data_IF_463432332496
#
_entry.id   IF_463432332496
#
_cell.length_a   1.000
_cell.length_b   1.000
_cell.length_c   1.000
_cell.angle_alpha   90.00
_cell.angle_beta   90.00
_cell.angle_gamma   90.00
#
_symmetry.space_group_name_H-M   'P 1'
#
loop_
_entity.id
_entity.type
_entity.pdbx_description
1 polymer ?
#
# COMPACT_ATOMS: atom_id res chain seq x y z
N UNK A 1 10.91 18.40 20.91
CA UNK A 1 10.91 18.19 19.52
C UNK A 1 11.61 17.47 18.89
N UNK A 2 12.68 16.78 19.34
CA UNK A 2 13.39 15.87 19.15
C UNK A 2 12.56 14.98 19.08
N UNK A 3 11.79 14.47 19.82
CA UNK A 3 11.18 13.23 19.46
C UNK A 3 10.61 12.94 18.87
N UNK A 4 9.55 14.13 17.85
CA UNK A 4 8.83 13.91 17.09
C UNK A 4 9.74 13.48 15.82
N UNK A 5 10.80 13.76 15.99
CA UNK A 5 11.78 13.14 14.60
C UNK A 5 12.33 11.86 14.32
N UNK A 6 12.51 11.56 16.21
CA UNK A 6 12.92 10.07 16.21
C UNK A 6 11.32 9.00 15.59
N UNK A 7 10.23 9.61 16.33
CA UNK A 7 9.19 8.74 15.98
C UNK A 7 8.68 8.78 14.47
N UNK A 8 9.25 9.68 13.51
CA UNK A 8 8.60 9.58 12.13
C UNK A 8 9.07 8.46 11.47
N UNK A 9 7.71 8.27 11.05
CA UNK A 9 7.15 6.98 10.00
C UNK A 9 8.72 7.28 8.81
N UNK A 10 9.25 6.41 8.06
CA UNK A 10 10.05 6.67 7.18
C UNK A 10 8.83 6.19 5.80
N UNK A 11 9.15 6.08 4.76
CA UNK A 11 8.90 6.06 3.39
C UNK A 11 9.93 5.92 2.47
N UNK A 12 10.24 4.86 2.16
CA UNK A 12 11.23 4.32 0.98
C UNK A 12 10.58 5.25 -0.85
N UNK A 13 10.13 6.11 -0.66
CA UNK A 13 9.52 6.68 -1.99
C UNK A 13 10.65 7.12 -3.01
N UNK A 14 10.89 6.34 -4.00
CA UNK A 14 11.77 6.59 -5.38
C UNK A 14 11.27 7.69 -6.28
N UNK A 15 12.35 8.39 -6.49
CA UNK A 15 11.86 9.80 -7.39
C UNK A 15 11.60 9.07 -8.78
N UNK A 16 11.28 9.71 -9.81
CA UNK A 16 11.07 8.85 -10.93
C UNK A 16 11.11 9.80 -12.19
N UNK A 17 11.83 9.77 -13.16
CA UNK A 17 11.94 10.50 -14.42
C UNK A 17 10.75 10.49 -15.31
N UNK A 18 9.84 9.83 -15.18
CA UNK A 18 8.83 9.32 -15.61
C UNK A 18 8.05 10.48 -15.29
N UNK A 19 7.36 11.44 -16.74
CA UNK A 19 6.23 12.41 -15.93
C UNK A 19 5.06 11.30 -15.87
N UNK A 20 4.90 10.57 -16.27
CA UNK A 20 3.24 9.71 -16.12
C UNK A 20 3.53 8.54 -15.58
N UNK A 21 2.90 8.13 -14.44
CA UNK A 21 3.12 6.86 -13.97
C UNK A 21 2.31 5.71 -14.04
N UNK A 22 1.15 6.63 -14.54
CA UNK A 22 -0.33 5.00 -14.70
C UNK A 22 -0.98 6.07 -15.27
N UNK A 23 -1.83 6.15 -16.60
CA UNK A 23 -2.96 6.48 -17.05
C UNK A 23 -3.55 5.26 -17.55
N UNK A 24 -4.92 5.63 -17.15
CA UNK A 24 -6.16 4.71 -17.28
C UNK A 24 -7.91 5.65 -17.53
N UNK A 25 -7.90 5.12 -19.05
CA UNK A 25 -8.57 5.19 -20.17
C UNK A 25 -10.06 4.10 -20.07
N UNK A 26 -11.40 5.02 -20.11
CA UNK A 26 -12.61 3.98 -19.66
C UNK A 26 -12.54 2.87 -19.00
N UNK A 27 -11.87 2.70 -17.80
CA UNK A 27 -11.83 1.57 -17.81
C UNK A 27 -13.11 0.98 -17.17
N UNK A 28 -13.48 -0.30 -17.14
CA UNK A 28 -13.98 -1.50 -16.50
C UNK A 28 -14.12 -2.54 -16.30
N UNK A 29 -14.10 -3.07 -15.25
CA UNK A 29 -13.40 -4.60 -14.75
C UNK A 29 -14.83 -5.23 -14.28
N UNK A 30 -14.78 -6.44 -14.56
CA UNK A 30 -15.81 -7.52 -14.19
C UNK A 30 -15.51 -8.78 -14.63
N UNK A 31 -16.86 -9.65 -14.48
CA UNK A 31 -16.78 -11.23 -14.59
C UNK A 31 -17.89 -11.40 -15.74
N UNK A 32 -18.99 -11.96 -14.86
CA UNK A 32 -20.14 -11.96 -15.83
C UNK A 32 -20.75 -10.72 -15.95
N UNK A 33 -20.65 -10.00 -15.04
CA UNK A 33 -21.18 -8.31 -15.18
C UNK A 33 -19.89 -7.10 -15.05
N UNK A 34 -19.99 -6.12 -15.56
CA UNK A 34 -19.40 -5.31 -14.90
C UNK A 34 -19.55 -4.40 -13.76
N UNK A 35 -18.45 -4.16 -12.81
CA UNK A 35 -18.73 -3.83 -11.90
C UNK A 35 -18.39 -2.62 -11.21
N UNK A 36 -18.90 -1.48 -12.10
CA UNK A 36 -18.40 -0.23 -12.26
C UNK A 36 -18.48 0.39 -13.10
N UNK A 37 -18.97 1.78 -13.28
CA UNK A 37 -18.58 2.96 -14.79
C UNK A 37 -17.67 3.32 -15.13
N UNK A 38 -17.71 3.24 -16.33
CA UNK A 38 -16.19 3.83 -17.09
C UNK A 38 -15.49 4.45 -16.08
N UNK A 39 -14.08 4.56 -15.82
CA UNK A 39 -13.01 5.52 -15.06
C UNK A 39 -12.00 6.11 -15.96
N UNK A 40 -11.52 6.61 -15.68
CA UNK A 40 -10.41 7.00 -15.92
C UNK A 40 -9.27 8.16 -14.93
N UNK A 41 -7.95 8.06 -14.92
CA UNK A 41 -7.61 8.66 -14.29
C UNK A 41 -6.09 8.89 -14.40
N UNK A 42 -5.02 9.65 -13.94
CA UNK A 42 -3.69 9.46 -14.12
C UNK A 42 -3.08 9.96 -13.11
N UNK A 43 -2.04 9.06 -12.71
CA UNK A 43 -1.24 9.59 -11.90
C UNK A 43 0.22 10.16 -12.81
N UNK A 44 0.99 11.05 -11.82
CA UNK A 44 1.75 11.36 -11.95
C UNK A 44 2.82 11.58 -10.96
N UNK A 45 4.61 11.76 -10.98
CA UNK A 45 4.83 11.42 -9.62
C UNK A 45 4.64 12.88 -8.58
N UNK A 46 4.48 12.51 -7.69
CA UNK A 46 3.84 13.38 -6.17
C UNK A 46 1.83 13.28 -6.46
N UNK A 47 1.45 12.76 -6.58
CA UNK A 47 0.26 12.78 -7.32
C UNK A 47 -0.13 11.61 -6.75
N UNK A 48 -1.81 11.73 -5.46
CA UNK A 48 -2.23 10.99 -5.56
C UNK A 48 -3.45 10.58 -5.79
N UNK A 49 -4.20 9.58 -6.07
CA UNK A 49 -5.40 9.82 -6.22
C UNK A 49 -6.13 8.42 -5.58
N UNK A 50 -7.28 9.15 -5.27
CA UNK A 50 -8.27 8.06 -4.20
C UNK A 50 -9.09 7.41 -4.65
N UNK A 51 -9.93 6.18 -4.56
CA UNK A 51 -11.15 5.61 -5.06
C UNK A 51 -11.54 5.27 -3.83
N UNK A 52 -12.64 5.69 -4.16
CA UNK A 52 -13.74 5.73 -2.76
C UNK A 52 -15.39 4.49 -3.18
N UNK A 53 -15.72 3.90 -2.28
CA UNK A 53 -17.18 4.09 -2.62
C UNK A 53 -17.54 2.18 -1.55
N UNK A 54 -18.61 1.80 -1.63
CA UNK A 54 -19.14 0.74 -0.80
C UNK A 54 -18.41 -0.25 -1.02
N UNK A 55 -18.11 -1.16 -0.51
CA UNK A 55 -17.35 -2.71 -0.22
C UNK A 55 -18.70 -3.21 -1.90
N UNK A 56 -17.77 -4.08 -2.34
CA UNK A 56 -18.08 -5.08 -3.75
C UNK A 56 -18.42 -3.88 -4.70
N UNK A 57 -18.18 -2.57 -4.91
CA UNK A 57 -17.62 -2.13 -5.86
C UNK A 57 -16.80 -2.22 -7.11
N UNK A 58 -15.90 -3.68 -6.64
CA UNK A 58 -14.84 -3.37 -7.51
C UNK A 58 -13.76 -2.91 -7.31
N UNK A 59 -13.27 -2.34 -6.26
CA UNK A 59 -12.28 -1.04 -5.73
C UNK A 59 -10.55 -1.54 -6.04
N UNK A 60 -11.00 -3.15 -5.04
CA UNK A 60 -9.71 -3.69 -4.93
C UNK A 60 -9.32 -4.40 -6.61
N UNK A 61 -10.20 -4.88 -7.33
CA UNK A 61 -9.83 -5.44 -8.46
C UNK A 61 -9.33 -4.15 -9.23
N UNK A 62 -9.31 -3.20 -9.27
CA UNK A 62 -8.89 -2.75 -9.97
C UNK A 62 -7.22 -2.03 -9.73
N UNK A 63 -6.49 -2.26 -8.36
CA UNK A 63 -5.17 -2.54 -7.78
C UNK A 63 -4.57 -3.63 -8.08
N UNK A 64 -5.58 -5.26 -8.96
CA UNK A 64 -5.37 -6.60 -9.20
C UNK A 64 -5.09 -6.40 -10.65
N UNK A 65 -5.86 -5.23 -10.96
CA UNK A 65 -5.87 -5.51 -12.44
C UNK A 65 -4.45 -4.31 -13.20
N UNK A 66 -3.80 -3.40 -12.01
CA UNK A 66 -2.82 -2.83 -12.19
C UNK A 66 -1.48 -3.47 -12.28
N UNK A 67 -1.45 -4.62 -10.95
CA UNK A 67 -0.38 -5.49 -10.32
C UNK A 67 -0.52 -6.64 -11.76
N UNK A 68 -1.33 -7.03 -12.92
CA UNK A 68 -1.04 -7.83 -13.68
C UNK A 68 -1.85 -8.98 -12.71
N UNK A 69 -2.57 -9.06 -11.58
CA UNK A 69 -3.64 -10.14 -11.09
C UNK A 69 -4.58 -10.63 -11.52
N UNK A 70 -5.52 -9.57 -12.54
CA UNK A 70 -6.72 -9.55 -12.80
C UNK A 70 -7.08 -10.27 -13.44
N UNK A 71 -8.03 -11.32 -13.07
CA UNK A 71 -8.21 -12.51 -14.82
C UNK A 71 -9.60 -12.17 -15.34
N UNK A 72 -10.53 -11.47 -14.97
CA UNK A 72 -11.63 -11.05 -15.67
C UNK A 72 -12.07 -10.17 -16.69
N UNK A 73 -12.78 -9.93 -16.90
CA UNK A 73 -13.22 -8.85 -17.96
C UNK A 73 -12.80 -7.79 -17.83
N UNK A 74 -11.89 -7.32 -19.20
CA UNK A 74 -11.54 -5.85 -19.03
C UNK A 74 -12.26 -5.27 -19.91
N UNK A 75 -12.60 -3.73 -20.04
CA UNK A 75 -12.96 -2.78 -20.99
C UNK A 75 -11.58 -2.02 -20.74
N UNK A 76 -11.14 -1.11 -21.66
CA UNK A 76 -10.72 0.72 -21.72
C UNK A 76 -8.92 -0.21 -21.60
N UNK A 77 -8.45 1.07 -21.21
CA UNK A 77 -6.69 0.54 -21.24
C UNK A 77 -6.12 0.97 -20.24
N UNK A 78 -5.17 0.48 -20.02
CA UNK A 78 -4.10 1.36 -19.22
C UNK A 78 -2.85 1.64 -20.10
N UNK A 79 -2.02 2.55 -19.37
CA UNK A 79 -0.68 2.83 -19.46
C UNK A 79 0.50 3.21 -18.83
N UNK A 80 1.43 2.09 -18.91
CA UNK A 80 2.33 2.65 -17.37
C UNK A 80 4.13 2.20 -18.23
N UNK A 81 5.05 3.19 -17.37
CA UNK A 81 5.85 2.51 -18.01
C UNK A 81 6.70 1.54 -17.73
N UNK A 82 7.47 0.66 -18.69
CA UNK A 82 7.80 -0.47 -17.91
C UNK A 82 9.30 -0.72 -16.93
N UNK A 83 8.71 -1.98 -16.47
CA UNK A 83 9.13 -2.42 -14.86
C UNK A 83 9.26 -1.14 -13.81
N UNK A 84 8.20 -0.63 -13.62
CA UNK A 84 7.76 0.43 -12.88
C UNK A 84 7.47 -0.26 -11.92
N UNK A 85 8.28 0.32 -10.76
CA UNK A 85 8.49 -0.26 -8.90
C UNK A 85 6.96 0.11 -8.45
N UNK A 86 6.32 -0.68 -7.93
CA UNK A 86 4.86 -1.01 -6.90
C UNK A 86 4.73 -1.12 -5.85
N UNK A 87 4.96 -0.73 -4.55
CA UNK A 87 4.68 -1.17 -3.88
C UNK A 87 2.82 -1.17 -3.02
N UNK A 88 2.44 -2.80 -2.39
CA UNK A 88 1.16 -3.15 -2.56
C UNK A 88 0.98 -3.18 -0.48
N UNK A 89 -0.20 -1.96 -0.16
CA UNK A 89 -0.60 -2.59 0.72
C UNK A 89 -2.26 -3.35 0.46
N UNK A 90 -1.66 -4.86 0.61
CA UNK A 90 -3.03 -5.93 0.37
C UNK A 90 -4.07 -5.55 1.24
N UNK A 91 -5.34 -5.52 0.86
CA UNK A 91 -6.86 -5.84 1.50
C UNK A 91 -6.59 -7.23 2.38
N UNK A 92 -6.74 -8.38 2.04
CA UNK A 92 -6.25 -9.62 2.21
C UNK A 92 -4.87 -9.79 2.42
N UNK A 93 -3.86 -10.39 3.56
CA UNK A 93 -2.94 -10.58 4.03
C UNK A 93 -2.54 -11.76 5.03
N UNK A 94 -3.69 -12.01 4.94
CA UNK A 94 -3.31 -13.46 6.11
C UNK A 94 -2.40 -14.35 5.48
N UNK A 95 -1.51 -14.97 4.59
CA UNK A 95 -0.24 -15.62 4.06
C UNK A 95 0.72 -14.37 4.75
N UNK A 96 0.61 -13.64 5.05
CA UNK A 96 1.95 -13.41 6.12
C UNK A 96 2.27 -14.41 6.77
N UNK A 97 3.19 -14.69 7.28
CA UNK A 97 4.02 -15.91 8.22
C UNK A 97 5.44 -15.37 8.84
N UNK A 98 5.78 -16.37 9.85
CA UNK A 98 6.79 -16.80 10.24
C UNK A 98 7.24 -15.52 11.03
N UNK A 99 8.51 -15.59 11.30
CA UNK A 99 9.55 -14.27 12.13
C UNK A 99 9.41 -13.25 11.10
N UNK A 100 9.28 -12.11 11.63
CA UNK A 100 9.88 -10.19 11.14
C UNK A 100 11.20 -10.83 10.63
N UNK A 101 12.27 -11.50 10.79
CA UNK A 101 13.23 -11.77 9.99
C UNK A 101 13.05 -12.35 9.09
N UNK A 102 12.29 -13.57 8.90
CA UNK A 102 12.01 -14.20 7.82
C UNK A 102 11.07 -13.40 6.62
N UNK A 103 10.09 -12.53 7.18
CA UNK A 103 9.33 -11.61 6.82
C UNK A 103 9.96 -10.69 5.77
N UNK A 104 10.75 -9.82 6.37
CA UNK A 104 11.22 -9.08 5.88
C UNK A 104 12.34 -9.57 4.23
N UNK A 105 13.18 -10.33 4.88
CA UNK A 105 13.93 -11.08 3.96
C UNK A 105 13.18 -11.61 2.58
N UNK A 106 12.46 -12.81 2.77
CA UNK A 106 10.76 -12.94 1.55
C UNK A 106 10.76 -11.56 0.92
N UNK A 107 10.04 -10.92 1.69
CA UNK A 107 9.56 -9.55 0.70
C UNK A 107 10.80 -8.61 -0.13
N UNK A 108 12.19 -8.85 0.54
CA UNK A 108 13.50 -8.05 -0.21
C UNK A 108 13.12 -6.58 0.70
N UNK A 109 12.85 -6.10 1.81
CA UNK A 109 12.93 -5.50 2.67
C UNK A 109 14.12 -5.34 3.34
N UNK A 110 14.57 -3.93 3.92
CA UNK A 110 15.48 -4.41 4.77
C UNK A 110 15.25 -3.72 5.60
N UNK A 111 15.51 -4.69 6.67
CA UNK A 111 15.33 -5.08 8.21
C UNK A 111 15.23 -4.14 9.46
N UNK A 112 16.27 -3.26 9.07
CA UNK A 112 16.30 -2.38 9.97
C UNK A 112 15.04 -1.88 9.88
N UNK A 113 15.42 -0.98 8.64
CA UNK A 113 14.33 0.17 8.24
C UNK A 113 12.32 -0.50 8.69
N UNK A 114 12.28 -1.86 8.26
CA UNK A 114 11.00 -2.72 8.77
C UNK A 114 10.89 -2.60 10.46
N UNK A 115 11.60 -2.79 11.50
CA UNK A 115 11.60 -2.62 12.28
C UNK A 115 11.67 -1.62 12.83
N UNK A 116 12.23 -0.55 12.57
CA UNK A 116 11.71 0.81 12.66
C UNK A 116 10.54 1.55 12.47
N UNK A 117 10.26 1.19 11.46
CA UNK A 117 8.77 1.15 11.01
C UNK A 117 7.61 0.63 12.23
N UNK A 118 7.87 -0.68 12.14
CA UNK A 118 6.90 -1.28 13.27
C UNK A 118 7.30 -0.64 15.05
N UNK A 119 8.20 -0.15 15.07
CA UNK A 119 8.29 0.61 16.58
C UNK A 119 7.65 1.92 16.46
N UNK A 120 7.85 2.38 15.16
CA UNK A 120 7.31 4.08 14.82
C UNK A 120 5.35 3.80 15.29
N UNK A 121 5.19 2.71 14.22
CA UNK A 121 3.47 2.55 14.77
C UNK A 121 3.35 1.76 15.93
N UNK A 122 3.80 1.45 16.68
CA UNK A 122 3.62 1.11 18.71
C UNK A 122 3.70 -0.22 18.76
N UNK A 123 3.97 -1.17 17.66
CA UNK A 123 4.59 -2.68 17.88
C UNK A 123 5.27 -2.20 19.21
N UNK A 124 4.26 -3.14 20.13
CA UNK A 124 4.98 -3.52 21.41
C UNK A 124 6.23 -3.98 21.39
N UNK A 125 7.44 -4.18 22.50
CA UNK A 125 8.73 -4.89 22.67
C UNK A 125 8.26 -6.35 22.45
N UNK A 126 7.83 -7.18 23.14
CA UNK A 126 7.27 -7.99 23.33
C UNK A 126 6.74 -8.86 22.06
N UNK A 127 6.38 -8.46 20.98
CA UNK A 127 5.62 -8.46 20.16
C UNK A 127 6.32 -9.08 19.24
N UNK A 128 7.84 -8.43 18.49
CA UNK A 128 8.54 -8.15 18.12
C UNK A 128 9.01 -10.03 17.81
N UNK A 129 8.73 -10.54 18.89
CA UNK A 129 9.54 -12.33 18.95
C UNK A 129 8.03 -12.89 18.33
N UNK A 130 6.66 -12.64 18.44
CA UNK A 130 5.61 -13.59 17.89
C UNK A 130 6.52 -13.38 16.15
N UNK A 131 5.45 -15.05 16.06
CA UNK A 131 5.07 -15.03 14.30
C UNK A 131 4.29 -14.12 13.51
N UNK A 132 4.04 -14.16 12.58
CA UNK A 132 3.03 -12.95 12.10
C UNK A 132 1.47 -13.71 12.53
N UNK A 133 1.50 -15.10 12.12
CA UNK A 133 -0.02 -16.00 12.21
C UNK A 133 -0.63 -15.55 13.43
N UNK A 134 0.29 -15.27 14.81
CA UNK A 134 0.10 -15.32 16.09
C UNK A 134 -0.29 -13.75 16.51
N UNK A 135 0.18 -13.05 15.61
CA UNK A 135 -0.41 -11.52 15.85
C UNK A 135 -1.81 -10.93 15.98
N UNK A 136 -2.04 -10.27 16.55
CA UNK A 136 -3.60 -9.32 16.39
C UNK A 136 -3.48 -9.20 14.51
N UNK A 137 -5.27 -8.61 14.59
CA UNK A 137 -5.46 -7.64 13.28
C UNK A 137 -4.57 -7.02 13.38
N UNK A 138 -4.68 -5.70 14.16
CA UNK A 138 -3.96 -4.29 13.93
C UNK A 138 -2.63 -4.86 14.51
N UNK A 139 -1.87 -5.54 14.91
CA UNK A 139 -0.26 -5.72 14.57
C UNK A 139 -0.25 -6.54 13.50
N UNK A 140 -0.73 -7.12 13.04
CA UNK A 140 -0.69 -8.23 11.52
C UNK A 140 -1.06 -6.83 10.19
N UNK A 141 -1.50 -5.80 10.41
CA UNK A 141 -1.64 -4.76 9.58
C UNK A 141 -0.06 -3.92 9.83
N UNK A 142 0.06 -3.42 10.88
CA UNK A 142 1.28 -2.63 11.24
C UNK A 142 2.35 -3.64 10.92
N UNK A 143 2.21 -4.89 9.98
CA UNK A 143 3.44 -5.84 9.07
C UNK A 143 3.22 -4.96 7.74
N UNK A 144 2.36 -5.69 7.63
CA UNK A 144 1.74 -5.23 6.05
C UNK A 144 1.99 -3.56 5.46
N UNK A 145 1.85 -2.66 6.44
CA UNK A 145 2.12 -1.27 6.27
C UNK A 145 3.69 -0.76 6.40
N UNK A 146 4.18 -1.72 7.54
CA UNK A 146 5.51 -1.81 7.54
C UNK A 146 6.79 -2.41 5.91
N UNK A 147 5.93 -3.35 5.91
CA UNK A 147 6.61 -4.18 4.47
C UNK A 147 6.30 -2.86 3.09
N UNK A 148 5.45 -2.52 3.19
CA UNK A 148 5.11 -1.49 2.10
C UNK A 148 5.81 0.01 2.52
N UNK A 149 6.14 0.34 3.29
CA UNK A 149 6.95 1.58 3.61
C UNK A 149 8.40 1.42 3.57
N UNK A 150 8.73 0.13 3.92
CA UNK A 150 10.41 0.06 3.64
C UNK A 150 10.78 -0.37 2.29
N UNK A 151 9.69 -0.89 1.39
CA UNK A 151 10.12 -1.01 -0.06
C UNK A 151 10.30 0.38 -0.95
N UNK A 152 11.09 -0.08 -1.60
CA UNK A 152 11.63 0.98 -2.24
C UNK A 152 10.48 1.43 -3.33
N UNK A 153 10.25 2.16 -3.72
CA UNK A 153 8.77 2.36 -4.82
C UNK A 153 8.42 3.73 -5.49
N UNK A 154 8.10 3.54 -6.94
CA UNK A 154 8.00 4.76 -7.43
C UNK A 154 6.51 4.75 -7.76
N UNK A 155 5.65 4.08 -7.07
CA UNK A 155 4.23 4.04 -7.10
C UNK A 155 3.73 3.24 -6.11
N UNK A 156 3.02 3.53 -5.05
CA UNK A 156 2.40 2.76 -4.20
C UNK A 156 0.79 2.75 -4.15
N UNK A 157 0.50 1.55 -3.49
CA UNK A 157 -0.96 1.18 -4.03
C UNK A 157 -1.54 0.02 -3.15
N UNK A 158 -1.98 1.37 -2.05
CA UNK A 158 -2.60 1.19 -0.54
C UNK A 158 -3.89 0.43 -0.68
N UNK A 159 -4.30 -0.67 -0.04
CA UNK A 159 -6.08 -1.34 0.01
C UNK A 159 -6.22 -1.24 1.19
N UNK A 160 -7.02 -0.23 1.37
CA UNK A 160 -7.95 -0.11 2.62
C UNK A 160 -6.65 0.39 3.91
N UNK A 161 -5.72 1.11 3.94
CA UNK A 161 -4.63 0.95 4.62
C UNK A 161 -4.92 1.11 6.19
N UNK A 162 -5.84 1.95 6.33
CA UNK A 162 -6.14 2.45 8.04
C UNK A 162 -7.03 1.62 8.57
N UNK A 163 -7.71 0.31 7.50
CA UNK A 163 -8.60 -0.59 8.51
C UNK A 163 -7.50 -0.86 9.98
N UNK A 164 -8.43 -1.27 10.54
CA UNK A 164 -7.44 -1.89 12.08
C UNK A 164 -6.35 -0.99 13.19
N UNK A 165 -6.63 0.02 12.58
CA UNK A 165 -5.44 1.25 13.07
C UNK A 165 -6.16 1.93 13.97
N UNK A 166 -5.85 2.58 15.37
CA UNK A 166 -6.37 4.04 16.14
C UNK A 166 -5.76 4.91 15.11
N UNK A 167 -6.80 6.03 15.78
CA UNK A 167 -6.02 7.42 15.40
C UNK A 167 -4.89 7.90 15.49
N UNK A 168 -4.07 7.44 16.61
CA UNK A 168 -2.32 8.14 16.50
C UNK A 168 -2.36 7.25 15.02
N UNK A 169 -1.91 5.86 14.96
CA UNK A 169 -1.71 5.72 13.51
C UNK A 169 -2.00 6.35 12.28
N UNK A 170 -3.26 6.11 12.21
CA UNK A 170 -3.99 6.87 11.02
C UNK A 170 -3.69 8.29 10.87
N UNK A 171 -3.42 9.09 12.18
CA UNK A 171 -2.76 10.60 11.69
C UNK A 171 -0.77 10.81 11.59
N UNK A 172 -0.67 9.35 12.12
CA UNK A 172 1.04 9.21 11.67
C UNK A 172 1.25 9.00 10.02
N UNK A 173 0.42 8.48 9.65
CA UNK A 173 0.20 7.79 8.20
C UNK A 173 -0.01 9.23 7.29
N UNK A 174 -1.31 10.07 7.28
CA UNK A 174 -1.77 11.11 6.94
C UNK A 174 -0.15 11.55 6.57
N UNK A 175 0.14 12.30 7.68
CA UNK A 175 1.35 13.04 8.10
C UNK A 175 1.98 12.81 7.29
N UNK A 176 2.59 11.39 7.32
CA UNK A 176 3.63 10.82 6.64
C UNK A 176 3.59 11.15 4.72
N UNK A 177 2.64 11.12 4.14
CA UNK A 177 1.96 10.87 2.77
C UNK A 177 2.10 12.53 2.29
N UNK A 178 1.41 13.70 3.23
CA UNK A 178 1.61 15.03 3.06
C UNK A 178 3.28 15.35 2.88
N UNK A 179 3.97 14.94 3.61
CA UNK A 179 5.31 15.56 3.88
C UNK A 179 6.27 14.52 2.76
N UNK A 180 6.05 13.45 2.74
CA UNK A 180 6.98 12.46 1.17
C UNK A 180 5.99 13.01 0.05
N UNK A 181 4.90 13.13 0.20
CA UNK A 181 4.23 13.17 -1.61
C UNK A 181 4.43 12.38 -1.98
N UNK A 182 4.71 10.75 -2.49
CA UNK A 182 4.53 9.68 -3.02
C UNK A 182 3.87 9.93 -4.18
N UNK A 183 4.52 9.02 -5.10
CA UNK A 183 2.65 8.74 -6.50
C UNK A 183 1.91 7.71 -5.19
N UNK A 184 0.81 7.84 -5.68
CA UNK A 184 -0.06 6.87 -4.76
C UNK A 184 -1.40 6.47 -4.96
N UNK A 185 -2.14 5.53 -4.85
CA UNK A 185 -3.25 5.14 -5.47
C UNK A 185 -4.02 4.39 -4.30
N UNK A 186 -4.93 5.08 -3.80
CA UNK A 186 -5.71 5.00 -2.18
C UNK A 186 -6.89 4.29 -2.63
N UNK A 187 -7.38 3.14 -2.47
CA UNK A 187 -8.55 2.32 -2.28
C UNK A 187 -9.12 2.56 -0.99
N UNK A 188 -10.04 3.17 -0.43
CA UNK A 188 -11.16 3.95 0.28
C UNK A 188 -12.05 3.32 0.38
N UNK A 189 -12.61 2.93 1.41
CA UNK A 189 -14.09 2.60 2.11
C UNK A 189 -15.52 3.73 2.15
#
# INVERSE_FOLDING_TARGET
KDIEYIDSLTMNSQASHHKRLLSVEDLQLGYENLLFEPIHFTIEPHQRVAISGPNGAGKSSIIHYLLGAFNGKVIGEKSQPKHLSISYVRQNYEDNRGTLAEFAEKNQVDYQAFLNNLRKLGMERDVFHNKIEQMSMGQRKKVELAKSLSQPAELYTWDEPLNYLDVFNQEQLEQLILNVKPAMLLVEH
#
